data_IF_442831548027
#
_entry.id   IF_442831548027
#
_cell.length_a   1.000
_cell.length_b   1.000
_cell.length_c   1.000
_cell.angle_alpha   90.00
_cell.angle_beta   90.00
_cell.angle_gamma   90.00
#
_symmetry.space_group_name_H-M   'P 1'
#
loop_
_entity.id
_entity.type
_entity.pdbx_description
1 polymer ?
#
# COMPACT_ATOMS: atom_id res chain seq x y z
N UNK A 1 0.50 -33.69 -5.52
CA UNK A 1 -0.17 -33.03 -4.23
C UNK A 1 -0.38 -31.53 -4.29
N UNK A 2 -1.64 -31.55 -4.25
CA UNK A 2 -2.48 -29.94 -4.18
C UNK A 2 -1.66 -28.98 -2.75
N UNK A 3 -0.50 -28.13 -2.89
CA UNK A 3 -0.02 -27.54 -2.08
C UNK A 3 -0.55 -26.89 -1.04
N UNK A 4 -0.78 -26.93 0.55
CA UNK A 4 -1.61 -26.65 1.23
C UNK A 4 -0.58 -24.97 2.05
N UNK A 5 -1.20 -23.26 1.31
CA UNK A 5 -0.82 -22.20 1.56
C UNK A 5 -1.39 -21.49 2.88
N UNK A 6 -0.49 -21.68 4.22
CA UNK A 6 -0.95 -20.81 5.01
C UNK A 6 -0.75 -19.06 4.58
N UNK A 7 -1.61 -17.96 4.54
CA UNK A 7 -0.92 -16.72 4.80
C UNK A 7 -1.47 -16.33 6.38
N UNK A 8 0.24 -15.52 6.48
CA UNK A 8 0.30 -15.16 7.97
C UNK A 8 -0.13 -13.39 7.59
N UNK A 9 -1.34 -13.33 8.24
CA UNK A 9 -1.43 -11.43 8.23
C UNK A 9 -1.95 -10.98 9.25
N UNK A 10 -1.34 -10.66 10.34
CA UNK A 10 -2.11 -10.58 11.78
C UNK A 10 -3.24 -9.93 12.02
N UNK A 11 -3.28 -8.75 11.07
CA UNK A 11 -3.86 -7.47 11.35
C UNK A 11 -4.53 -7.31 9.83
N UNK A 12 -5.89 -6.67 9.55
CA UNK A 12 -6.44 -6.92 8.50
C UNK A 12 -6.98 -5.19 8.51
N UNK A 13 -5.84 -4.04 8.15
CA UNK A 13 -6.62 -2.82 7.92
C UNK A 13 -7.17 -2.07 6.45
N UNK A 14 -7.72 -1.43 6.46
CA UNK A 14 -8.46 -1.44 5.15
C UNK A 14 -6.94 -0.65 4.34
N UNK A 15 -6.23 -1.10 4.04
CA UNK A 15 -5.03 -0.44 2.82
C UNK A 15 -5.06 -1.52 1.83
N UNK A 16 -3.85 -0.39 1.28
CA UNK A 16 -3.11 -1.39 0.08
C UNK A 16 -2.42 -2.45 0.17
N UNK A 17 -2.07 -2.55 1.17
CA UNK A 17 -1.05 -4.27 1.61
C UNK A 17 -2.36 -5.03 1.68
N UNK A 18 -3.42 -5.04 2.04
CA UNK A 18 -4.69 -5.86 2.30
C UNK A 18 -5.71 -6.00 1.07
N UNK A 19 -5.54 -5.20 0.30
CA UNK A 19 -5.83 -4.91 -1.31
C UNK A 19 -5.46 -6.38 -1.63
N UNK A 20 -4.08 -5.89 -1.68
CA UNK A 20 -3.07 -6.91 -2.72
C UNK A 20 -3.14 -8.07 -2.25
N UNK A 21 -3.22 -8.43 -0.85
CA UNK A 21 -3.79 -9.75 -0.30
C UNK A 21 -5.12 -10.65 -0.87
N UNK A 22 -5.83 -9.74 -0.94
CA UNK A 22 -7.48 -10.13 -1.40
C UNK A 22 -7.10 -11.08 -2.68
N UNK A 23 -6.54 -10.09 -3.36
CA UNK A 23 -5.99 -10.30 -5.09
C UNK A 23 -5.66 -11.64 -4.97
N UNK A 24 -4.12 -11.71 -4.63
CA UNK A 24 -3.38 -12.75 -4.91
C UNK A 24 -4.00 -13.86 -3.89
N UNK A 25 -4.22 -13.61 -2.57
CA UNK A 25 -5.04 -15.28 -1.91
C UNK A 25 -6.11 -15.13 -2.84
N UNK A 26 -7.21 -14.44 -3.46
CA UNK A 26 -8.34 -15.16 -4.58
C UNK A 26 -7.81 -15.43 -5.67
N UNK A 27 -6.79 -15.04 -6.45
CA UNK A 27 -6.02 -15.68 -7.19
C UNK A 27 -5.46 -17.18 -7.24
N UNK A 28 -4.81 -17.41 -6.09
CA UNK A 28 -4.24 -18.79 -5.73
C UNK A 28 -5.52 -20.21 -5.31
N UNK A 29 -6.81 -19.16 -5.06
CA UNK A 29 -8.02 -20.31 -4.73
C UNK A 29 -8.50 -20.06 -6.44
N UNK A 30 -8.65 -19.85 -7.12
CA UNK A 30 -8.75 -19.87 -8.54
C UNK A 30 -7.55 -21.03 -8.78
N UNK A 31 -6.21 -20.61 -8.72
CA UNK A 31 -6.09 -22.42 -9.13
C UNK A 31 -5.79 -23.36 -8.93
N UNK A 32 -6.84 -23.60 -7.53
CA UNK A 32 -7.07 -24.90 -6.96
C UNK A 32 -6.33 -24.97 -5.70
N UNK A 33 -5.34 -23.73 -5.23
CA UNK A 33 -4.76 -23.80 -3.85
C UNK A 33 -5.68 -24.14 -2.89
N UNK A 34 -5.24 -25.00 -1.75
CA UNK A 34 -5.63 -24.69 -0.30
C UNK A 34 -5.01 -23.63 0.30
N UNK A 35 -6.02 -22.48 -0.01
CA UNK A 35 -5.66 -21.53 1.30
C UNK A 35 -6.14 -21.37 2.17
N UNK A 36 -5.52 -21.02 3.26
CA UNK A 36 -5.71 -20.79 4.87
C UNK A 36 -5.42 -19.11 5.00
N UNK A 37 -6.14 -18.30 5.61
CA UNK A 37 -5.85 -17.28 6.40
C UNK A 37 -5.76 -16.95 7.65
N UNK A 38 -4.27 -16.63 8.37
CA UNK A 38 -4.14 -16.69 9.47
C UNK A 38 -4.51 -15.22 9.99
N UNK A 39 -5.48 -14.52 10.77
CA UNK A 39 -5.75 -13.18 11.17
C UNK A 39 -6.20 -13.33 12.38
N UNK A 40 -6.36 -12.00 13.31
CA UNK A 40 -7.20 -11.99 14.44
C UNK A 40 -8.45 -10.74 13.75
N UNK A 41 -8.93 -10.52 12.27
CA UNK A 41 -9.81 -9.79 12.22
C UNK A 41 -10.09 -10.55 11.47
N UNK A 42 -11.31 -11.29 12.01
CA UNK A 42 -12.79 -12.25 11.27
C UNK A 42 -13.38 -11.66 10.63
N UNK A 43 -13.91 -9.97 11.17
CA UNK A 43 -14.76 -9.37 10.72
C UNK A 43 -14.26 -8.98 9.19
N UNK A 44 -12.94 -8.94 8.36
CA UNK A 44 -12.79 -8.34 7.25
C UNK A 44 -12.60 -10.19 6.50
N UNK A 45 -12.97 -11.27 7.17
CA UNK A 45 -13.24 -12.50 6.23
C UNK A 45 -13.86 -12.65 5.08
N UNK A 46 -15.04 -11.77 5.14
CA UNK A 46 -15.96 -11.73 3.86
C UNK A 46 -15.21 -11.29 2.59
N UNK A 47 -14.12 -10.50 2.57
CA UNK A 47 -13.57 -10.57 1.53
C UNK A 47 -12.79 -11.12 1.01
N UNK A 48 -12.33 -12.08 1.34
CA UNK A 48 -12.24 -13.63 0.29
C UNK A 48 -12.84 -14.03 -0.10
N UNK A 49 -12.59 -14.67 -1.05
CA UNK A 49 -13.06 -15.82 -2.17
C UNK A 49 -13.90 -17.21 -0.90
N UNK A 50 -15.12 -17.47 -1.36
CA UNK A 50 -15.64 -18.44 -1.11
C UNK A 50 -14.55 -19.73 -0.71
N UNK A 51 -14.69 -20.37 -0.02
CA UNK A 51 -13.50 -21.88 0.08
C UNK A 51 -12.19 -21.60 0.71
N UNK A 52 -11.71 -19.96 0.61
CA UNK A 52 -10.30 -19.73 2.04
C UNK A 52 -10.95 -20.31 3.37
N UNK A 53 -9.95 -20.76 3.92
CA UNK A 53 -10.37 -21.37 5.23
C UNK A 53 -9.61 -20.35 6.14
N UNK A 54 -10.66 -19.69 7.49
CA UNK A 54 -10.00 -18.74 8.22
C UNK A 54 -9.08 -19.52 9.59
N UNK A 55 -8.33 -19.35 9.70
CA UNK A 55 -7.66 -19.65 11.08
C UNK A 55 -7.59 -18.31 12.14
N UNK A 56 -7.55 -18.14 13.14
CA UNK A 56 -7.68 -17.21 14.09
C UNK A 56 -8.95 -17.31 15.21
N UNK A 57 -8.89 -16.00 15.60
CA UNK A 57 -10.21 -15.42 16.59
C UNK A 57 -11.61 -14.95 15.90
N UNK A 58 -12.16 -15.67 16.10
CA UNK A 58 -13.58 -14.89 15.83
C UNK A 58 -14.02 -13.85 17.29
N UNK A 59 -13.41 -14.16 18.18
CA UNK A 59 -13.57 -12.77 19.25
C UNK A 59 -13.17 -11.74 18.95
N UNK A 60 -14.53 -10.62 18.80
CA UNK A 60 -14.22 -9.18 18.85
C UNK A 60 -13.76 -8.48 19.39
N UNK A 61 -13.44 -9.09 20.50
CA UNK A 61 -12.78 -8.46 21.70
C UNK A 61 -11.07 -8.00 21.15
N UNK A 62 -10.19 -9.36 20.69
CA UNK A 62 -8.97 -9.07 19.76
C UNK A 62 -9.33 -8.62 18.47
N UNK A 63 -10.30 -8.73 17.83
CA UNK A 63 -10.21 -7.76 16.85
C UNK A 63 -10.18 -6.06 16.79
N UNK A 64 -10.61 -5.55 18.15
CA UNK A 64 -10.64 -4.60 18.33
C UNK A 64 -9.02 -3.82 18.87
N UNK A 65 -8.20 -5.09 19.42
CA UNK A 65 -6.86 -4.46 19.85
C UNK A 65 -6.06 -3.66 18.46
N UNK A 66 -5.06 -3.26 19.47
CA UNK A 66 -3.81 -2.59 18.76
C UNK A 66 -3.30 -3.60 17.65
N UNK A 67 -2.40 -3.61 16.84
CA UNK A 67 -1.76 -4.21 16.17
C UNK A 67 -0.85 -4.69 16.48
N UNK A 68 0.22 -4.76 17.84
CA UNK A 68 0.95 -5.59 18.89
C UNK A 68 0.67 -6.72 19.31
N UNK A 69 -0.79 -6.52 19.67
CA UNK A 69 -1.64 -7.88 20.20
C UNK A 69 -1.98 -8.16 19.37
N UNK A 70 -2.73 -7.90 18.11
CA UNK A 70 -3.20 -8.87 16.81
C UNK A 70 -1.94 -9.78 16.89
N UNK A 71 -0.77 -9.15 16.75
CA UNK A 71 0.53 -10.42 16.36
C UNK A 71 0.83 -11.10 17.12
N UNK A 72 1.03 -10.69 18.64
CA UNK A 72 0.97 -11.80 19.50
C UNK A 72 -0.09 -12.79 19.32
N UNK A 73 -1.09 -12.30 19.64
CA UNK A 73 -1.85 -13.66 19.63
C UNK A 73 -2.00 -14.34 18.03
N UNK A 74 -1.83 -14.01 16.94
CA UNK A 74 -1.51 -14.70 15.88
C UNK A 74 -0.56 -15.43 15.81
N UNK A 75 0.90 -15.33 16.49
CA UNK A 75 2.26 -15.74 16.87
C UNK A 75 2.00 -17.07 17.38
N UNK A 76 1.09 -16.91 18.56
CA UNK A 76 0.67 -17.81 19.72
C UNK A 76 -0.41 -18.94 18.60
N UNK A 77 -1.35 -18.54 17.89
CA UNK A 77 -2.10 -19.45 16.96
C UNK A 77 -1.46 -19.92 15.94
N UNK A 78 -0.12 -19.54 15.38
CA UNK A 78 0.49 -19.75 14.52
C UNK A 78 0.99 -21.00 15.18
N UNK A 79 2.12 -20.48 16.44
CA UNK A 79 2.76 -21.67 16.53
C UNK A 79 1.45 -23.24 17.22
N UNK A 80 0.61 -23.00 17.98
CA UNK A 80 -0.49 -24.03 18.30
C UNK A 80 -0.93 -25.24 17.14
N UNK A 81 -0.97 -24.31 15.54
CA UNK A 81 -1.45 -24.33 14.95
C UNK A 81 -0.66 -25.40 14.24
N UNK A 82 0.97 -25.40 14.12
CA UNK A 82 1.89 -26.10 13.59
C UNK A 82 2.48 -27.10 14.04
N UNK A 83 2.41 -26.94 15.84
CA UNK A 83 2.85 -27.93 16.23
C UNK A 83 1.91 -29.67 16.29
N UNK A 84 0.60 -28.67 16.08
CA UNK A 84 0.05 -30.19 16.02
C UNK A 84 -0.92 -30.37 14.24
N UNK A 85 0.38 -30.42 13.64
CA UNK A 85 -0.05 -30.71 12.46
C UNK A 85 1.19 -31.69 11.94
N UNK A 86 0.80 -32.83 11.43
CA UNK A 86 1.51 -33.66 10.19
C UNK A 86 2.63 -33.05 9.25
N UNK A 87 1.61 -32.54 8.34
CA UNK A 87 1.70 -31.63 7.06
C UNK A 87 1.36 -30.51 7.24
N UNK A 88 2.93 -29.87 7.34
CA UNK A 88 2.54 -28.56 7.60
C UNK A 88 2.45 -27.36 6.53
N UNK A 89 1.89 -26.49 6.24
CA UNK A 89 1.38 -25.87 5.09
C UNK A 89 2.99 -24.62 4.72
N UNK A 90 3.16 -24.40 3.58
CA UNK A 90 3.59 -23.73 3.28
C UNK A 90 3.33 -21.83 3.89
N UNK A 91 4.18 -21.70 4.89
CA UNK A 91 3.77 -20.06 5.33
C UNK A 91 3.67 -19.20 4.23
N UNK A 92 3.27 -18.36 3.93
CA UNK A 92 3.55 -17.28 3.59
C UNK A 92 3.29 -15.96 4.15
N UNK A 93 4.00 -15.41 4.42
CA UNK A 93 4.06 -14.22 5.80
C UNK A 93 3.67 -12.69 5.14
N UNK A 94 2.73 -11.59 4.93
CA UNK A 94 2.72 -10.49 4.50
C UNK A 94 2.94 -9.39 5.94
N UNK A 95 3.05 -9.56 6.99
CA UNK A 95 3.26 -9.24 7.86
C UNK A 95 3.59 -9.47 8.93
N UNK A 96 4.60 -8.79 10.42
CA UNK A 96 5.21 -9.57 11.20
C UNK A 96 5.96 -10.53 10.85
N UNK A 97 7.43 -10.75 10.04
CA UNK A 97 7.75 -11.29 9.47
C UNK A 97 9.06 -12.22 10.10
N UNK A 98 9.62 -10.92 10.77
CA UNK A 98 10.95 -11.67 11.79
C UNK A 98 9.94 -12.74 12.49
N UNK A 99 9.23 -12.37 13.26
CA UNK A 99 8.20 -13.30 14.37
C UNK A 99 8.02 -14.37 13.63
N UNK A 100 6.85 -13.86 12.57
CA UNK A 100 6.78 -15.61 11.70
C UNK A 100 7.94 -16.42 11.30
N UNK A 101 9.27 -15.94 10.67
CA UNK A 101 10.10 -17.01 10.52
C UNK A 101 10.81 -17.82 11.63
N UNK A 102 10.68 -16.72 12.62
CA UNK A 102 11.03 -17.77 14.18
C UNK A 102 10.39 -18.80 14.39
N UNK A 103 8.87 -18.54 14.31
CA UNK A 103 8.03 -19.90 15.45
C UNK A 103 8.06 -20.90 13.91
N UNK A 104 8.00 -19.84 12.33
CA UNK A 104 8.12 -21.23 12.01
C UNK A 104 9.65 -22.33 11.81
N UNK A 105 10.46 -21.56 12.11
CA UNK A 105 12.05 -22.32 11.87
C UNK A 105 12.13 -23.36 13.20
N UNK A 106 11.92 -23.23 14.41
CA UNK A 106 11.52 -23.59 15.64
C UNK A 106 10.70 -24.80 15.09
N UNK A 107 9.71 -24.82 14.51
CA UNK A 107 8.67 -25.55 14.34
C UNK A 107 8.62 -26.51 12.81
N UNK A 108 10.25 -26.26 12.14
CA UNK A 108 10.68 -26.97 10.56
C UNK A 108 9.59 -26.68 9.61
N UNK A 109 8.73 -25.06 9.60
CA UNK A 109 7.69 -25.37 8.51
C UNK A 109 8.80 -24.57 8.03
N UNK A 110 8.16 -24.46 6.10
CA UNK A 110 8.50 -23.83 5.44
C UNK A 110 8.14 -22.24 5.38
N UNK A 111 8.85 -21.12 5.14
CA UNK A 111 8.37 -19.59 5.36
C UNK A 111 9.06 -19.15 4.10
N UNK A 112 7.59 -18.30 3.36
CA UNK A 112 8.16 -17.32 2.32
C UNK A 112 7.79 -15.74 3.01
N UNK A 113 8.35 -15.17 3.34
CA UNK A 113 8.05 -13.40 3.53
C UNK A 113 8.05 -12.33 2.63
N UNK A 114 6.81 -11.62 2.21
CA UNK A 114 6.89 -10.55 1.40
C UNK A 114 7.01 -9.21 2.39
N UNK A 115 8.04 -8.28 1.92
CA UNK A 115 7.63 -6.81 2.56
C UNK A 115 7.30 -5.96 2.10
N UNK A 116 6.43 -5.31 2.33
CA UNK A 116 5.69 -4.31 1.93
C UNK A 116 6.10 -3.00 2.17
N UNK A 117 6.40 -2.60 3.00
CA UNK A 117 7.00 -1.40 3.17
C UNK A 117 8.73 -0.96 3.33
N UNK A 118 9.42 -0.20 2.77
CA UNK A 118 11.36 0.09 3.11
C UNK A 118 11.60 0.20 4.59
N UNK A 119 12.07 -0.75 4.43
CA UNK A 119 13.48 -1.24 6.17
C UNK A 119 13.25 -0.17 6.72
N UNK A 120 13.54 1.34 6.14
CA UNK A 120 13.68 2.47 6.58
C UNK A 120 12.34 2.65 7.79
N UNK A 121 10.92 1.90 7.59
CA UNK A 121 10.21 2.38 8.60
C UNK A 121 10.30 1.29 9.24
N UNK A 122 10.92 0.44 9.24
CA UNK A 122 11.40 -0.87 10.53
C UNK A 122 11.77 -0.77 11.95
N UNK A 123 13.05 -0.09 11.60
CA UNK A 123 13.99 0.31 13.21
C UNK A 123 15.13 1.25 12.59
N UNK A 124 15.18 2.39 13.59
CA UNK A 124 16.45 3.11 13.60
C UNK A 124 17.25 2.35 14.79
N UNK A 125 17.69 1.66 15.10
CA UNK A 125 18.09 0.39 16.43
C UNK A 125 18.82 -0.26 15.17
N UNK A 126 20.06 -0.05 15.62
CA UNK A 126 21.35 -0.72 15.01
C UNK A 126 21.45 -2.34 15.45
N UNK A 127 21.17 -2.62 16.76
CA UNK A 127 20.76 -3.57 17.49
C UNK A 127 20.06 -4.63 16.71
N UNK A 128 18.56 -3.83 16.85
CA UNK A 128 17.65 -4.35 15.94
C UNK A 128 17.94 -4.83 14.41
N UNK A 129 18.50 -3.72 13.88
CA UNK A 129 18.43 -3.88 12.56
C UNK A 129 19.37 -5.41 12.24
N UNK A 130 20.43 -5.47 13.03
CA UNK A 130 21.21 -7.08 13.39
C UNK A 130 20.49 -8.21 13.40
N UNK A 131 20.01 -7.72 14.37
CA UNK A 131 19.33 -9.81 14.66
C UNK A 131 18.00 -9.09 13.69
N UNK A 132 17.28 -8.32 12.96
CA UNK A 132 16.51 -8.69 11.76
C UNK A 132 17.14 -9.40 10.77
N UNK A 133 18.47 -8.93 10.49
CA UNK A 133 19.49 -9.46 9.38
C UNK A 133 19.89 -10.88 9.19
N UNK A 134 20.03 -11.11 10.31
CA UNK A 134 19.79 -12.78 11.22
C UNK A 134 18.66 -13.47 10.73
N UNK A 135 17.48 -13.24 11.46
CA UNK A 135 16.50 -14.08 11.15
C UNK A 135 15.61 -13.87 9.85
N UNK A 136 15.46 -13.06 9.51
CA UNK A 136 15.08 -12.46 7.98
C UNK A 136 15.59 -13.95 6.78
N UNK A 137 17.17 -14.04 7.14
CA UNK A 137 18.16 -15.41 6.24
C UNK A 137 17.75 -16.48 6.67
N UNK A 138 16.73 -16.17 8.04
CA UNK A 138 16.51 -18.13 8.06
C UNK A 138 14.93 -18.49 7.19
N UNK A 139 14.71 -17.22 6.12
CA UNK A 139 13.61 -17.48 5.73
C UNK A 139 13.71 -18.09 4.58
N UNK A 140 13.24 -19.55 3.49
CA UNK A 140 13.30 -20.06 2.46
C UNK A 140 13.29 -19.22 1.39
N UNK A 141 12.96 -18.16 0.93
CA UNK A 141 12.66 -17.24 0.50
C UNK A 141 12.15 -15.55 0.96
N UNK A 142 12.86 -14.64 0.16
CA UNK A 142 12.01 -13.55 0.73
C UNK A 142 11.40 -12.59 -0.57
N UNK A 143 10.59 -11.97 -0.59
CA UNK A 143 9.99 -11.62 -1.50
C UNK A 143 9.60 -9.97 -1.29
N UNK A 144 9.99 -9.00 -2.16
CA UNK A 144 9.35 -7.29 -2.38
C UNK A 144 8.70 -7.12 -3.49
N UNK A 145 8.01 -5.69 -3.04
CA UNK A 145 7.24 -5.27 -4.51
C UNK A 145 8.06 -4.12 -5.02
N UNK A 146 8.92 -3.91 -5.56
CA UNK A 146 9.62 -3.32 -5.87
C UNK A 146 11.25 -3.26 -6.39
N UNK A 147 11.85 -2.97 -7.22
CA UNK A 147 13.46 -2.73 -7.78
C UNK A 147 13.98 -2.19 -6.87
N UNK A 148 13.57 -1.37 -6.73
CA UNK A 148 14.09 -0.04 -5.69
C UNK A 148 14.15 -1.19 -4.22
N UNK A 149 13.12 -1.16 -3.87
CA UNK A 149 13.09 -2.32 -2.65
C UNK A 149 14.07 -3.12 -2.57
N UNK A 150 13.87 -4.44 -3.54
CA UNK A 150 15.53 -5.39 -4.05
C UNK A 150 16.95 -4.85 -3.77
N UNK A 151 17.04 -3.54 -4.56
CA UNK A 151 18.10 -3.18 -4.31
C UNK A 151 19.03 -2.88 -3.06
N UNK A 152 17.89 -2.25 -2.06
CA UNK A 152 17.71 -1.28 -0.82
C UNK A 152 17.64 -2.96 -0.32
N UNK A 153 17.59 -3.70 -0.55
CA UNK A 153 17.50 -5.28 0.55
C UNK A 153 18.64 -5.90 0.53
N UNK A 154 19.15 -5.70 -0.86
CA UNK A 154 20.60 -6.58 -0.95
C UNK A 154 21.72 -5.77 -0.66
N UNK A 155 21.59 -4.21 -0.35
CA UNK A 155 22.60 -3.68 0.35
C UNK A 155 22.64 -3.87 2.13
N UNK A 156 21.08 -3.66 2.46
CA UNK A 156 20.71 -3.41 3.72
C UNK A 156 21.22 -4.97 4.23
N UNK A 157 20.48 -5.87 3.79
CA UNK A 157 20.63 -6.95 4.60
C UNK A 157 21.43 -8.42 3.79
N UNK A 158 21.96 -8.20 2.84
CA UNK A 158 22.83 -8.86 2.35
C UNK A 158 21.83 -10.49 1.20
N UNK A 159 21.07 -9.80 1.09
CA UNK A 159 19.65 -10.88 0.85
C UNK A 159 19.67 -10.70 -0.84
N UNK A 160 19.08 -11.04 -2.16
CA UNK A 160 18.50 -10.85 -2.95
C UNK A 160 17.18 -11.27 -3.31
N UNK A 161 16.50 -10.69 -2.46
CA UNK A 161 14.94 -11.01 -2.74
C UNK A 161 14.71 -11.07 -4.45
N UNK A 162 13.38 -11.89 -4.78
CA UNK A 162 12.56 -12.05 -5.55
C UNK A 162 11.55 -10.67 -5.92
N UNK A 163 11.67 -9.56 -6.79
CA UNK A 163 10.73 -8.80 -6.83
C UNK A 163 9.33 -9.06 -7.41
N UNK A 164 8.45 -8.99 -7.03
CA UNK A 164 7.09 -9.56 -7.72
C UNK A 164 6.06 -7.92 -7.29
N UNK A 165 5.99 -7.35 -8.89
CA UNK A 165 4.79 -6.27 -8.46
C UNK A 165 3.47 -6.09 -7.51
N UNK A 166 2.87 -5.11 -6.93
CA UNK A 166 1.71 -5.68 -7.30
C UNK A 166 0.59 -5.80 -8.18
N UNK A 167 0.04 -6.78 -7.80
CA UNK A 167 -1.11 -6.84 -8.95
C UNK A 167 -1.99 -5.82 -8.99
N UNK A 168 -2.54 -5.27 -10.30
CA UNK A 168 -3.70 -4.40 -10.35
C UNK A 168 -4.75 -4.83 -10.75
N UNK A 169 -5.83 -5.22 -10.73
CA UNK A 169 -7.22 -5.40 -11.25
C UNK A 169 -7.93 -4.51 -11.57
N UNK A 170 -7.94 -3.99 -13.19
CA UNK A 170 -8.38 -2.76 -14.27
C UNK A 170 -10.17 -3.21 -13.73
N UNK A 171 -10.65 -4.06 -13.52
CA UNK A 171 -11.78 -4.56 -14.13
C UNK A 171 -12.24 -4.50 -12.37
N UNK A 172 -11.69 -4.76 -11.44
CA UNK A 172 -12.36 -4.33 -9.83
C UNK A 172 -12.47 -2.53 -9.97
N UNK A 173 -11.47 -1.75 -10.42
CA UNK A 173 -11.72 -0.44 -10.47
C UNK A 173 -13.13 -0.24 -11.33
N UNK A 174 -13.31 -0.91 -12.79
CA UNK A 174 -14.41 0.16 -13.64
C UNK A 174 -15.24 -0.42 -13.03
N UNK A 175 -16.06 -1.53 -12.19
CA UNK A 175 -16.79 -2.49 -11.80
C UNK A 175 -16.84 -1.32 -10.22
N UNK A 176 -16.37 -0.51 -9.31
CA UNK A 176 -16.16 0.36 -8.15
C UNK A 176 -16.70 1.79 -9.17
N UNK A 177 -16.19 2.32 -10.25
CA UNK A 177 -16.52 3.22 -10.95
C UNK A 177 -18.08 3.34 -11.36
N UNK A 178 -18.48 2.08 -11.53
CA UNK A 178 -19.97 1.72 -12.45
C UNK A 178 -20.96 1.58 -10.86
N UNK A 179 -20.54 1.68 -9.75
CA UNK A 179 -21.39 1.38 -8.83
C UNK A 179 -22.05 2.67 -7.84
N UNK A 180 -23.43 2.66 -8.08
CA UNK A 180 -24.13 3.99 -6.46
C UNK A 180 -22.56 5.10 -6.03
N UNK A 181 -22.25 6.19 -6.45
CA UNK A 181 -21.29 6.93 -5.93
C UNK A 181 -21.97 7.73 -5.00
N UNK A 182 -21.13 8.48 -4.23
CA UNK A 182 -21.42 9.54 -3.20
C UNK A 182 -21.55 10.84 -4.29
N UNK A 183 -22.19 12.09 -4.01
CA UNK A 183 -21.89 13.45 -4.39
C UNK A 183 -20.90 13.74 -4.10
N UNK A 184 -20.12 14.00 -5.45
CA UNK A 184 -18.58 14.94 -4.74
C UNK A 184 -18.86 16.27 -5.09
N UNK A 185 -19.58 17.51 -4.02
CA UNK A 185 -19.91 19.02 -4.42
C UNK A 185 -18.43 19.69 -4.23
N UNK A 186 -17.63 19.38 -3.55
CA UNK A 186 -16.23 19.84 -3.08
C UNK A 186 -15.50 20.22 -3.85
N UNK A 187 -14.89 19.81 -5.19
CA UNK A 187 -14.30 19.20 -6.38
C UNK A 187 -15.01 20.45 -7.30
N UNK A 188 -14.77 21.61 -8.04
CA UNK A 188 -15.56 22.44 -8.81
C UNK A 188 -15.21 22.30 -10.39
N UNK A 189 -15.76 22.59 -11.08
CA UNK A 189 -15.33 22.92 -12.55
C UNK A 189 -14.56 24.17 -12.49
N UNK A 190 -13.94 23.97 -13.61
CA UNK A 190 -12.51 25.60 -13.68
C UNK A 190 -11.41 25.43 -12.44
N UNK A 191 -11.52 24.48 -11.84
CA UNK A 191 -10.67 24.98 -10.33
C UNK A 191 -9.47 23.63 -10.63
N UNK A 192 -8.63 23.54 -10.38
CA UNK A 192 -7.05 22.33 -10.25
C UNK A 192 -7.82 21.49 -8.75
N UNK A 193 -8.77 20.47 -9.00
CA UNK A 193 -9.27 19.56 -8.32
C UNK A 193 -7.75 17.96 -7.84
N UNK A 194 -7.17 18.57 -6.33
CA UNK A 194 -5.83 17.59 -6.00
C UNK A 194 -6.72 16.59 -5.18
N UNK A 195 -6.22 15.42 -4.94
CA UNK A 195 -6.55 14.56 -4.36
C UNK A 195 -5.18 13.63 -3.46
N UNK A 196 -5.42 13.70 -2.34
CA UNK A 196 -4.46 12.92 -1.57
C UNK A 196 -5.40 11.75 -0.61
N UNK A 197 -4.66 10.91 -0.71
CA UNK A 197 -5.20 9.11 -0.25
C UNK A 197 -4.25 8.65 0.38
N UNK A 198 -4.47 8.41 1.85
CA UNK A 198 -3.64 7.55 2.86
C UNK A 198 -4.30 7.71 4.20
N UNK A 199 -3.51 6.87 4.87
CA UNK A 199 -3.66 6.94 6.39
C UNK A 199 -3.15 8.28 6.76
N UNK A 200 -3.91 8.63 7.73
CA UNK A 200 -3.25 9.99 8.53
C UNK A 200 -1.98 10.03 9.87
N UNK A 201 -1.26 10.03 8.83
CA UNK A 201 -0.19 9.46 9.74
C UNK A 201 1.29 10.41 9.47
N UNK A 202 2.60 10.53 10.12
CA UNK A 202 3.38 10.87 9.83
C UNK A 202 4.21 10.16 8.37
N UNK A 203 4.17 8.96 8.26
CA UNK A 203 4.62 8.01 7.32
C UNK A 203 3.71 8.72 5.64
N UNK A 204 2.56 9.12 6.14
CA UNK A 204 2.13 9.73 4.66
C UNK A 204 1.71 11.07 4.55
N UNK A 205 2.82 11.72 5.78
CA UNK A 205 3.05 13.01 5.51
C UNK A 205 2.13 14.14 4.40
N UNK A 206 0.72 14.27 5.07
CA UNK A 206 -0.13 15.01 4.32
C UNK A 206 0.41 16.31 4.74
N UNK A 207 0.79 16.92 5.92
CA UNK A 207 1.11 18.16 6.59
C UNK A 207 2.09 19.22 5.02
N UNK A 208 2.95 18.11 4.44
CA UNK A 208 3.75 18.48 3.68
C UNK A 208 2.90 19.05 2.02
N UNK A 209 1.69 18.47 2.11
CA UNK A 209 0.43 18.75 1.46
C UNK A 209 -0.23 19.73 1.35
N UNK A 210 -0.79 20.17 3.11
CA UNK A 210 -0.68 21.24 3.31
C UNK A 210 -0.62 22.50 3.32
N UNK A 211 1.22 22.23 3.76
CA UNK A 211 1.98 23.43 3.55
C UNK A 211 2.25 24.12 2.02
N UNK A 212 2.24 23.22 0.81
CA UNK A 212 1.75 23.29 -0.14
C UNK A 212 0.90 23.96 -0.66
N UNK A 213 -0.16 24.00 -0.73
CA UNK A 213 -1.71 24.57 -0.40
C UNK A 213 -1.61 26.15 0.24
N UNK A 214 -1.29 26.04 1.40
CA UNK A 214 -1.19 27.33 2.02
C UNK A 214 -0.01 28.38 1.44
N UNK A 215 0.69 28.11 0.69
CA UNK A 215 1.72 29.43 -0.12
C UNK A 215 0.92 29.48 -1.47
N UNK A 216 0.40 28.82 -2.10
CA UNK A 216 -0.63 29.06 -3.23
C UNK A 216 -1.09 30.47 -2.89
N UNK A 217 -0.95 31.01 -4.32
CA UNK A 217 -1.64 32.81 -4.12
C UNK A 217 -2.98 32.45 -4.15
N UNK A 218 -3.57 33.48 -3.40
CA UNK A 218 -5.25 33.27 -3.59
C UNK A 218 -6.25 33.49 -4.56
N UNK A 219 -5.70 34.17 -5.37
CA UNK A 219 -6.49 33.72 -6.27
C UNK A 219 -6.84 32.78 -7.32
N UNK A 220 -5.56 31.81 -6.90
CA UNK A 220 -5.58 30.57 -8.13
C UNK A 220 -6.26 29.31 -7.49
N UNK A 221 -7.24 29.00 -8.06
CA UNK A 221 -8.73 28.36 -8.05
C UNK A 221 -7.98 26.88 -8.08
N UNK A 222 -7.98 26.68 -6.73
CA UNK A 222 -7.78 25.31 -5.92
C UNK A 222 -8.34 24.61 -5.09
N UNK A 223 -8.83 22.90 -5.18
CA UNK A 223 -9.73 22.43 -4.02
C UNK A 223 -8.74 20.90 -3.84
N UNK A 224 -8.54 20.69 -2.51
CA UNK A 224 -8.45 19.43 -2.14
C UNK A 224 -8.91 19.01 -0.91
N UNK A 225 -8.60 17.42 -1.93
CA UNK A 225 -9.23 16.49 -0.59
C UNK A 225 -8.48 15.58 -0.13
N UNK A 226 -8.51 15.32 1.07
CA UNK A 226 -7.67 14.36 1.57
C UNK A 226 -8.56 13.36 2.59
N UNK A 227 -8.63 12.02 1.65
CA UNK A 227 -8.92 10.91 2.23
C UNK A 227 -8.28 10.32 2.77
N UNK A 228 -8.49 9.79 4.19
CA UNK A 228 -7.95 8.73 4.80
C UNK A 228 -8.31 8.72 6.65
N UNK A 229 -7.47 7.90 7.44
CA UNK A 229 -8.20 8.06 8.93
C UNK A 229 -6.68 7.93 9.31
N UNK A 230 -6.21 8.12 10.59
CA UNK A 230 -4.90 8.40 10.90
C UNK A 230 -4.87 9.10 12.58
N UNK A 231 -3.78 8.63 13.32
CA UNK A 231 -3.14 9.35 14.49
C UNK A 231 -3.22 11.15 14.31
N UNK A 232 -2.97 11.42 12.64
CA UNK A 232 -2.68 13.21 13.02
C UNK A 232 -4.01 13.70 12.10
N UNK A 233 -5.21 13.15 12.28
CA UNK A 233 -6.37 13.87 12.31
C UNK A 233 -6.50 14.98 12.73
N UNK A 234 -6.40 15.30 13.79
CA UNK A 234 -6.37 16.53 14.71
C UNK A 234 -5.65 17.75 14.22
N UNK A 235 -3.96 17.27 14.11
CA UNK A 235 -3.14 17.86 13.65
C UNK A 235 -3.24 18.75 12.32
N UNK A 236 -4.17 17.97 11.23
CA UNK A 236 -4.17 18.32 10.35
C UNK A 236 -5.41 18.89 10.40
N UNK A 237 -6.53 18.90 11.00
CA UNK A 237 -7.74 19.64 10.93
C UNK A 237 -7.24 21.14 11.99
N UNK A 238 -6.27 20.99 12.78
CA UNK A 238 -5.77 22.34 13.28
C UNK A 238 -4.78 23.16 12.64
N UNK A 239 -4.13 22.47 11.84
CA UNK A 239 -3.43 23.28 10.49
C UNK A 239 -4.28 23.92 9.63
N UNK A 240 -5.26 23.49 9.29
CA UNK A 240 -6.62 23.81 8.33
C UNK A 240 -7.11 24.90 8.96
N UNK A 241 -7.54 25.00 10.16
CA UNK A 241 -8.33 26.29 10.47
C UNK A 241 -7.40 27.09 10.98
N UNK A 242 -6.09 27.10 11.26
CA UNK A 242 -5.41 28.25 11.71
C UNK A 242 -4.73 29.16 10.22
N UNK A 243 -4.56 27.97 9.48
CA UNK A 243 -4.27 28.84 8.26
C UNK A 243 -5.80 28.92 7.57
N UNK A 244 -6.93 29.40 7.71
CA UNK A 244 -8.21 29.61 7.01
C UNK A 244 -8.15 29.03 5.88
N UNK A 245 -7.51 27.58 5.95
CA UNK A 245 -7.68 26.87 4.58
C UNK A 245 -8.95 26.04 4.20
N UNK A 246 -9.92 25.96 4.99
CA UNK A 246 -11.23 25.36 4.88
C UNK A 246 -12.10 25.63 3.41
N UNK A 247 -11.56 26.59 2.74
CA UNK A 247 -12.34 27.46 1.47
C UNK A 247 -11.55 26.44 0.61
N UNK A 248 -10.52 25.77 0.79
CA UNK A 248 -9.45 25.26 -0.30
C UNK A 248 -9.13 23.54 -0.05
N UNK A 249 -9.37 22.74 1.25
CA UNK A 249 -9.42 21.69 1.32
C UNK A 249 -10.03 21.04 2.24
N UNK A 250 -10.79 19.89 2.47
CA UNK A 250 -11.45 19.04 2.89
C UNK A 250 -11.12 17.77 3.58
N UNK A 251 -11.21 17.22 4.75
CA UNK A 251 -10.77 16.45 5.21
C UNK A 251 -11.93 15.50 5.16
N UNK A 252 -11.92 14.41 4.22
CA UNK A 252 -13.04 13.56 4.02
C UNK A 252 -13.54 12.21 4.70
N UNK A 253 -12.39 12.06 5.81
CA UNK A 253 -12.33 10.64 6.36
C UNK A 253 -12.26 9.30 5.82
N UNK A 254 -12.14 8.26 6.14
CA UNK A 254 -11.89 7.08 5.31
C UNK A 254 -12.95 7.02 4.48
N UNK A 255 -12.96 6.63 2.87
CA UNK A 255 -13.85 5.93 1.91
C UNK A 255 -13.80 4.73 1.29
N UNK A 256 -14.60 3.54 1.52
CA UNK A 256 -14.72 2.38 0.66
C UNK A 256 -14.19 2.19 -0.76
N UNK A 257 -14.99 3.60 -1.34
CA UNK A 257 -14.65 3.39 -2.60
C UNK A 257 -14.36 5.22 -3.20
N UNK A 258 -12.61 4.80 -3.02
CA UNK A 258 -12.15 6.70 -3.53
C UNK A 258 -11.81 6.44 -4.73
N UNK A 259 -12.30 5.73 -5.86
CA UNK A 259 -12.04 5.86 -7.16
C UNK A 259 -13.10 7.06 -7.84
N UNK A 260 -14.23 7.45 -8.08
CA UNK A 260 -14.85 8.68 -8.26
C UNK A 260 -14.28 10.01 -7.96
N UNK A 261 -13.91 9.96 -6.36
CA UNK A 261 -12.49 11.04 -6.20
C UNK A 261 -11.49 11.41 -6.97
N UNK A 262 -10.96 10.03 -7.21
CA UNK A 262 -9.44 10.15 -7.91
C UNK A 262 -9.95 10.77 -9.46
N UNK A 263 -11.27 9.94 -10.23
CA UNK A 263 -11.88 10.23 -11.73
C UNK A 263 -12.08 11.35 -11.53
N UNK A 264 -12.89 12.16 -10.74
CA UNK A 264 -13.08 14.06 -10.37
C UNK A 264 -11.66 14.94 -10.70
N UNK A 265 -10.76 14.41 -9.74
CA UNK A 265 -9.73 15.05 -9.43
C UNK A 265 -8.61 15.36 -11.44
N UNK A 266 -7.77 16.18 -10.70
CA UNK A 266 -6.89 16.72 -12.28
C UNK A 266 -5.53 16.13 -11.34
N UNK A 267 -5.24 16.49 -10.12
CA UNK A 267 -4.06 15.99 -9.65
C UNK A 267 -4.04 15.13 -8.60
N UNK A 268 -3.14 13.59 -8.42
CA UNK A 268 -3.07 12.98 -7.38
C UNK A 268 -1.55 12.99 -6.80
N UNK A 269 -1.84 13.69 -5.76
CA UNK A 269 -0.64 14.07 -4.79
C UNK A 269 -0.19 13.01 -3.73
N UNK A 270 0.90 12.45 -3.35
CA UNK A 270 1.71 11.69 -2.46
C UNK A 270 3.05 12.06 -2.11
N UNK A 271 2.97 12.78 -0.71
CA UNK A 271 4.07 13.20 -0.12
C UNK A 271 4.31 12.26 0.88
N UNK A 272 4.86 11.09 0.92
CA UNK A 272 5.17 10.25 1.73
C UNK A 272 6.55 10.46 1.77
N UNK A 273 7.18 9.88 3.23
CA UNK A 273 8.46 9.81 3.65
C UNK A 273 9.05 8.54 3.22
N UNK A 274 7.87 7.85 2.91
CA UNK A 274 8.52 6.41 2.54
C UNK A 274 7.44 5.76 2.16
N UNK A 275 7.81 4.68 1.45
CA UNK A 275 6.95 3.62 0.66
C UNK A 275 7.29 2.33 0.65
N UNK A 276 6.46 1.25 0.00
CA UNK A 276 6.76 0.31 -1.07
C UNK A 276 6.48 0.20 -2.08
N UNK A 277 5.11 -0.55 -2.69
CA UNK A 277 5.16 -0.08 -4.25
C UNK A 277 3.59 0.98 -3.75
N UNK A 278 3.08 2.16 -3.79
CA UNK A 278 1.99 3.01 -3.71
C UNK A 278 1.26 2.73 -4.56
N UNK A 279 0.31 1.59 -3.76
CA UNK A 279 -1.17 1.44 -4.86
C UNK A 279 -2.26 2.70 -5.69
N UNK A 280 -2.03 3.77 -5.03
CA UNK A 280 -2.64 5.46 -4.90
C UNK A 280 -2.19 5.82 -6.41
N UNK A 281 -0.46 5.53 -6.69
CA UNK A 281 0.02 5.96 -7.62
C UNK A 281 -0.20 5.11 -9.32
N UNK A 282 -0.61 3.61 -8.88
CA UNK A 282 -1.29 2.54 -9.69
C UNK A 282 -2.50 3.14 -10.09
N UNK A 283 -3.59 3.38 -9.45
CA UNK A 283 -4.81 3.66 -9.63
C UNK A 283 -4.94 4.97 -10.01
N UNK A 284 -3.90 5.98 -9.96
CA UNK A 284 -4.13 7.44 -10.70
C UNK A 284 -3.28 7.22 -11.95
N UNK A 285 -2.61 6.24 -12.50
CA UNK A 285 -1.88 6.29 -14.30
C UNK A 285 -2.77 5.39 -14.22
N UNK A 286 -3.66 4.83 -14.14
CA UNK A 286 -4.85 3.62 -14.82
C UNK A 286 -5.76 4.64 -15.17
N UNK A 287 -6.29 5.46 -14.20
CA UNK A 287 -7.09 6.62 -13.86
C UNK A 287 -6.72 8.17 -15.22
N UNK A 288 -5.58 8.21 -15.72
CA UNK A 288 -5.12 9.00 -16.81
C UNK A 288 -4.91 10.42 -15.44
N UNK A 289 -4.49 10.49 -14.44
CA UNK A 289 -4.48 11.50 -13.31
C UNK A 289 -3.21 11.76 -13.66
N UNK A 290 -2.81 13.51 -13.36
CA UNK A 290 -1.53 13.67 -13.16
C UNK A 290 -0.78 13.38 -11.97
N UNK A 291 0.74 13.27 -11.68
CA UNK A 291 1.18 12.68 -10.71
C UNK A 291 2.22 13.53 -10.26
N UNK A 292 1.77 14.44 -9.31
CA UNK A 292 3.16 14.52 -8.06
C UNK A 292 3.35 13.48 -7.09
N UNK A 293 4.53 13.20 -6.95
CA UNK A 293 4.74 12.56 -6.15
C UNK A 293 6.49 12.75 -5.24
N UNK A 294 6.26 12.37 -3.72
CA UNK A 294 8.00 12.70 -3.10
C UNK A 294 8.24 11.19 -3.94
N UNK A 295 9.58 11.87 -3.66
CA UNK A 295 10.81 11.01 -4.34
C UNK A 295 11.27 9.76 -3.37
N UNK A 296 10.71 9.15 -2.14
CA UNK A 296 10.94 9.00 -1.41
C UNK A 296 11.44 7.35 -1.39
N UNK A 297 11.84 6.59 -0.63
CA UNK A 297 12.52 5.32 -0.90
C UNK A 297 10.98 4.52 -0.11
N UNK A 298 10.78 3.96 -1.25
CA UNK A 298 10.93 3.12 -2.70
C UNK A 298 9.45 3.17 -3.21
N UNK A 299 9.63 2.80 -4.72
CA UNK A 299 8.25 2.92 -5.26
C UNK A 299 7.89 3.84 -5.94
N UNK A 300 7.84 5.36 -5.93
CA UNK A 300 7.54 6.53 -6.69
C UNK A 300 8.47 6.43 -7.39
N UNK A 301 9.59 6.62 -7.75
CA UNK A 301 10.56 6.37 -8.55
C UNK A 301 9.87 5.29 -9.74
N UNK A 302 10.38 4.12 -9.63
CA UNK A 302 10.12 2.98 -10.40
C UNK A 302 8.43 3.20 -10.89
N UNK A 303 7.85 3.61 -10.52
CA UNK A 303 5.91 3.59 -10.92
C UNK A 303 6.20 5.20 -11.59
N UNK A 304 6.82 5.72 -11.35
CA UNK A 304 6.92 7.45 -12.24
C UNK A 304 8.04 6.91 -13.48
N UNK A 305 9.14 6.64 -13.32
CA UNK A 305 9.40 5.93 -14.74
C UNK A 305 10.94 7.16 -14.64
N UNK A 306 11.24 7.44 -13.29
CA UNK A 306 12.11 8.54 -12.83
C UNK A 306 11.94 9.62 -13.82
N UNK A 307 10.50 9.98 -13.03
CA UNK A 307 9.31 11.58 -13.51
C UNK A 307 9.21 11.63 -14.52
N UNK A 308 9.37 10.34 -15.54
CA UNK A 308 8.68 10.58 -17.38
C UNK A 308 7.44 10.54 -17.42
N UNK A 309 6.97 9.67 -16.09
CA UNK A 309 5.15 9.70 -15.86
C UNK A 309 4.73 10.25 -14.55
N UNK A 310 5.23 11.46 -14.31
CA UNK A 310 4.86 11.71 -13.69
C UNK A 310 5.57 13.43 -12.82
N UNK A 311 5.71 13.96 -11.95
CA UNK A 311 6.92 14.83 -11.31
C UNK A 311 7.27 13.79 -9.70
N UNK A 312 8.20 13.91 -9.52
CA UNK A 312 9.10 13.94 -8.16
C UNK A 312 9.37 15.12 -8.07
N UNK A 313 9.35 15.01 -6.16
CA UNK A 313 10.40 16.19 -5.60
C UNK A 313 10.61 15.26 -4.13
N UNK A 314 11.65 16.35 -3.98
CA UNK A 314 12.34 15.61 -2.26
C UNK A 314 11.05 15.58 -1.31
N UNK A 315 11.70 14.93 -0.31
CA UNK A 315 10.38 14.34 0.71
C UNK A 315 11.05 15.80 1.54
N UNK A 316 9.05 15.98 2.19
CA UNK A 316 9.14 17.82 2.45
C UNK A 316 9.21 18.81 1.73
N UNK A 317 9.43 18.91 0.40
CA UNK A 317 9.32 20.06 -0.63
C UNK A 317 8.22 20.84 -0.99
N UNK A 318 7.58 21.05 0.35
CA UNK A 318 6.11 21.79 0.04
C UNK A 318 5.84 22.74 -1.23
N UNK A 319 7.42 23.40 -1.44
CA UNK A 319 7.26 24.85 -2.33
C UNK A 319 7.50 23.84 -3.32
N UNK A 320 8.13 23.28 -3.97
CA UNK A 320 8.43 22.27 -5.30
C UNK A 320 6.97 21.59 -5.81
N UNK A 321 6.36 21.40 -4.74
CA UNK A 321 4.89 20.76 -5.04
C UNK A 321 3.97 22.05 -5.61
N UNK A 322 4.02 22.94 -4.34
CA UNK A 322 3.28 23.89 -5.23
C UNK A 322 3.64 25.10 -6.45
N UNK A 323 4.86 25.35 -6.76
CA UNK A 323 5.21 25.43 -7.69
C UNK A 323 4.67 24.48 -9.08
N UNK A 324 4.60 23.02 -8.57
CA UNK A 324 4.13 22.64 -10.25
C UNK A 324 2.77 22.46 -9.83
N UNK A 325 1.85 22.68 -8.72
CA UNK A 325 0.29 22.89 -9.13
C UNK A 325 0.52 24.60 -9.40
N UNK A 326 0.93 25.19 -9.19
CA UNK A 326 0.89 26.63 -9.87
C UNK A 326 1.14 26.67 -11.45
N UNK A 327 2.02 25.99 -11.96
CA UNK A 327 1.96 25.85 -13.26
C UNK A 327 1.31 24.77 -14.25
N UNK A 328 0.59 23.90 -13.72
CA UNK A 328 -0.37 23.24 -14.10
C UNK A 328 -1.42 23.16 -15.56
N UNK A 329 -1.84 24.97 -14.98
CA UNK A 329 -2.99 24.38 -16.09
C UNK A 329 -2.09 25.35 -17.57
N UNK A 330 -0.58 26.02 -17.05
CA UNK A 330 0.43 26.45 -18.26
C UNK A 330 0.97 25.22 -19.00
N UNK A 331 1.06 23.88 -17.85
CA UNK A 331 2.07 22.76 -19.08
C UNK A 331 1.17 22.06 -18.97
N UNK A 332 -0.20 22.01 -19.68
CA UNK A 332 -0.96 20.67 -19.75
C UNK A 332 -0.35 19.78 -21.03
N UNK A 333 0.12 20.34 -22.12
CA UNK A 333 1.16 19.53 -22.93
C UNK A 333 2.07 17.91 -22.75
N UNK A 334 2.79 18.87 -21.60
CA UNK A 334 3.87 18.02 -20.82
C UNK A 334 3.46 17.22 -19.94
N UNK A 335 2.21 17.80 -19.36
CA UNK A 335 1.36 16.69 -18.06
C UNK A 335 0.77 16.01 -19.12
N UNK A 336 0.29 16.14 -20.33
CA UNK A 336 -0.38 15.09 -21.27
C UNK A 336 0.44 13.69 -21.63
N UNK A 337 1.67 14.80 -22.09
CA UNK A 337 2.71 13.37 -22.47
C UNK A 337 3.10 12.39 -21.41
N UNK A 338 3.26 13.03 -19.87
CA UNK A 338 3.25 12.32 -18.70
C UNK A 338 2.29 11.40 -18.44
N UNK A 339 1.50 11.90 -18.17
CA UNK A 339 -0.23 10.76 -18.34
C UNK A 339 0.14 9.57 -19.21
N UNK A 340 0.45 10.16 -20.30
CA UNK A 340 0.10 9.08 -21.40
C UNK A 340 1.78 7.86 -21.61
N UNK A 341 2.49 8.52 -20.69
CA UNK A 341 3.56 7.36 -21.07
C UNK A 341 3.34 6.86 -19.38
N UNK A 342 2.62 7.36 -18.48
CA UNK A 342 2.83 6.52 -17.29
C UNK A 342 1.43 5.31 -17.80
N UNK A 343 0.33 5.66 -18.48
CA UNK A 343 -0.66 4.80 -18.49
C UNK A 343 -0.33 3.61 -19.79
N UNK A 344 0.80 3.93 -21.28
CA UNK A 344 1.22 2.97 -21.69
C UNK A 344 1.89 2.27 -21.51
N UNK A 345 2.98 2.38 -20.09
CA UNK A 345 3.86 1.85 -19.26
C UNK A 345 3.13 0.79 -18.04
N UNK A 346 1.95 0.35 -18.04
CA UNK A 346 0.88 0.36 -17.24
C UNK A 346 0.92 -1.21 -16.97
N UNK A 347 1.11 -1.80 -17.99
CA UNK A 347 1.18 -3.33 -18.27
C UNK A 347 1.75 -4.49 -17.25
N UNK A 348 2.95 -3.56 -16.78
CA UNK A 348 4.12 -4.38 -15.66
C UNK A 348 3.30 -4.85 -14.31
N UNK A 349 2.70 -4.20 -14.28
CA UNK A 349 1.52 -4.34 -12.91
C UNK A 349 -0.31 -4.95 -13.44
N UNK A 350 0.36 -5.90 -14.39
CA UNK A 350 -1.47 -6.12 -15.09
C UNK A 350 -1.20 -7.58 -13.59
N UNK A 351 -2.65 -7.76 -13.59
CA UNK A 351 -3.03 -8.46 -12.25
C UNK A 351 -2.44 -9.75 -12.61
N UNK A 352 -3.14 -10.48 -13.99
CA UNK A 352 -2.85 -11.68 -14.47
C UNK A 352 -1.16 -12.13 -14.12
N UNK A 353 -0.40 -11.43 -14.86
CA UNK A 353 0.91 -11.61 -14.52
C UNK A 353 1.37 -11.55 -13.61
N UNK A 354 1.26 -10.62 -12.26
CA UNK A 354 1.50 -10.72 -11.42
C UNK A 354 1.31 -11.75 -10.49
N UNK A 355 -0.10 -11.96 -10.50
CA UNK A 355 -0.75 -13.01 -9.58
C UNK A 355 -0.34 -14.33 -10.30
N UNK A 356 0.06 -14.74 -10.97
CA UNK A 356 1.18 -15.93 -12.06
C UNK A 356 2.30 -16.22 -11.43
N UNK A 357 2.89 -14.92 -11.46
CA UNK A 357 4.84 -14.27 -10.67
C UNK A 357 4.32 -15.27 -9.79
N UNK A 358 3.48 -14.55 -8.69
CA UNK A 358 3.27 -15.32 -7.18
C UNK A 358 3.20 -16.54 -6.73
N UNK A 359 2.01 -17.11 -8.25
CA UNK A 359 2.15 -18.74 -7.77
C UNK A 359 3.28 -19.43 -8.04
N UNK A 360 3.95 -18.97 -9.34
CA UNK A 360 5.18 -19.90 -9.83
C UNK A 360 6.23 -20.07 -8.71
N UNK A 361 6.01 -18.77 -7.63
CA UNK A 361 7.34 -18.74 -6.73
C UNK A 361 6.93 -19.28 -5.33
N UNK A 362 5.73 -19.66 -5.34
CA UNK A 362 5.54 -20.79 -4.17
C UNK A 362 5.28 -22.05 -4.45
N UNK A 363 5.23 -22.14 -5.80
CA UNK A 363 5.27 -23.60 -6.04
C UNK A 363 6.50 -24.26 -5.96
N UNK A 364 7.63 -23.67 -6.54
CA UNK A 364 9.10 -23.59 -6.53
C UNK A 364 9.92 -24.12 -4.96
N UNK A 365 8.69 -24.02 -4.02
CA UNK A 365 9.38 -23.99 -2.40
C UNK A 365 8.98 -25.41 -2.30
#
# INVERSE_FOLDING_TARGET
>A
MKKNLMIFNPSLDDGGAEKNLYLISNYFKNCGISVEILSANYDKYKNFKKGIKFIGTKNVFWQKKNRTIKYLVCLFILFFNLINRKDKPLIFAFQANIYAVLVAKILKANIVTRSNSAPQGWSQNFIKNKIYKIIIKLADDVMVNSLDFKKIFKKKFSINPKCIYNPFDKNFIKKKLSSKNEKINFFKKGYINIISIGRLTDQKDHLTSLKAINILKPDLKVKMIIIGKGKNKLLLEKYININKLNHKVKLVGYKKNPYPYIKKSNIVLLSSKYEGLPNILLEAQFLKKYIISTNCPTGPREILLNGRAGDLVEVGDYKKIAHLIKIYKKQKKIINKKIKIGYNNFGRFDYQLNCKKYLNFIEKI
#
